data_IF_278381466625
#
_entry.id   IF_278381466625
#
_cell.length_a   1.000
_cell.length_b   1.000
_cell.length_c   1.000
_cell.angle_alpha   90.00
_cell.angle_beta   90.00
_cell.angle_gamma   90.00
#
_symmetry.space_group_name_H-M   'P 1'
#
loop_
_entity.id
_entity.type
_entity.pdbx_description
1 polymer ?
#
# COMPACT_ATOMS: atom_id res chain seq x y z
N UNK A 1 2.21 -13.63 20.93
CA UNK A 1 1.73 -13.13 19.89
C UNK A 1 3.00 -11.60 19.51
N UNK A 2 2.81 -10.82 21.12
CA UNK A 2 3.76 -9.80 21.29
C UNK A 2 5.19 -10.41 21.35
N UNK A 3 6.22 -10.08 20.53
CA UNK A 3 7.13 -10.44 20.47
C UNK A 3 8.07 -9.09 19.95
N UNK A 4 9.83 -8.86 20.32
CA UNK A 4 10.22 -8.14 19.75
C UNK A 4 10.88 -8.83 18.09
N UNK A 5 10.76 -7.68 17.41
CA UNK A 5 11.23 -8.41 16.08
C UNK A 5 11.08 -6.75 15.71
N UNK A 6 11.41 -6.40 14.05
CA UNK A 6 11.89 -5.55 13.18
C UNK A 6 11.11 -4.37 12.52
N UNK A 7 10.34 -3.79 13.64
CA UNK A 7 9.29 -3.14 13.35
C UNK A 7 9.70 -1.86 12.76
N UNK A 8 8.81 -1.38 11.83
CA UNK A 8 8.99 -0.26 10.83
C UNK A 8 8.87 1.39 11.65
N UNK A 9 8.94 1.42 12.78
CA UNK A 9 8.97 3.03 13.80
C UNK A 9 10.30 2.71 14.49
N UNK A 10 11.40 1.52 14.24
CA UNK A 10 12.28 1.62 15.21
C UNK A 10 12.26 1.75 16.54
N UNK A 11 11.66 1.14 17.43
CA UNK A 11 10.76 1.41 18.96
C UNK A 11 11.21 -0.11 19.46
N UNK A 12 11.96 0.34 20.60
CA UNK A 12 12.06 -1.28 21.19
C UNK A 12 10.93 -1.86 21.93
N UNK A 13 9.73 -2.03 21.40
CA UNK A 13 8.75 -2.15 22.15
C UNK A 13 8.18 -3.61 20.94
N UNK A 14 7.85 -4.01 21.60
CA UNK A 14 6.97 -6.02 21.01
C UNK A 14 6.20 -5.53 20.01
N UNK A 15 6.32 -6.19 18.74
CA UNK A 15 5.34 -5.67 17.93
C UNK A 15 4.48 -7.15 17.75
N UNK A 16 3.18 -6.57 16.86
CA UNK A 16 2.58 -7.93 16.17
C UNK A 16 2.24 -7.77 14.65
N UNK A 17 2.50 -8.78 13.99
CA UNK A 17 1.82 -8.86 12.22
C UNK A 17 0.54 -9.05 11.83
N UNK A 18 0.37 -8.08 11.19
CA UNK A 18 -0.64 -8.56 10.67
C UNK A 18 -1.15 -8.62 9.21
N UNK A 19 -1.68 -9.63 8.44
CA UNK A 19 -2.09 -10.17 7.16
C UNK A 19 -3.14 -9.67 6.66
N UNK A 20 -3.54 -8.90 5.85
CA UNK A 20 -4.96 -8.76 5.33
C UNK A 20 -5.05 -8.99 3.46
N UNK A 21 -5.87 -10.08 3.17
CA UNK A 21 -6.49 -10.38 1.98
C UNK A 21 -7.84 -9.14 1.63
N UNK A 22 -7.99 -9.31 0.21
CA UNK A 22 -8.99 -8.15 -0.03
C UNK A 22 -9.11 -8.18 -1.78
N UNK A 23 -10.48 -8.61 -1.77
CA UNK A 23 -10.36 -8.74 -3.49
C UNK A 23 -9.61 -6.97 -4.49
N UNK A 24 -10.60 -7.24 -5.48
CA UNK A 24 -9.77 -5.89 -6.38
C UNK A 24 -10.82 -4.80 -6.31
N UNK A 25 -11.77 -4.77 -5.43
CA UNK A 25 -12.66 -3.87 -4.51
C UNK A 25 -12.33 -2.57 -3.62
N UNK A 26 -11.15 -3.89 -3.18
CA UNK A 26 -10.55 -3.10 -1.55
C UNK A 26 -11.26 -4.10 -0.15
N UNK A 27 -12.37 -4.73 -0.58
CA UNK A 27 -13.44 -5.59 0.27
C UNK A 27 -12.25 -6.59 1.03
N UNK A 28 -12.33 -6.25 2.13
CA UNK A 28 -11.23 -7.01 2.85
C UNK A 28 -12.13 -8.62 2.90
N UNK A 29 -11.16 -9.65 2.49
CA UNK A 29 -11.91 -11.21 2.45
C UNK A 29 -10.87 -12.30 3.85
N UNK A 30 -10.01 -11.77 4.42
CA UNK A 30 -9.56 -12.69 5.60
C UNK A 30 -8.45 -12.01 6.16
N UNK A 31 -8.14 -12.33 7.16
CA UNK A 31 -6.92 -11.54 7.98
C UNK A 31 -6.55 -12.62 8.58
N UNK A 32 -5.16 -12.73 9.35
CA UNK A 32 -4.27 -13.24 10.40
C UNK A 32 -3.29 -12.36 11.53
N UNK A 33 -3.20 -12.90 12.09
CA UNK A 33 -2.38 -12.04 13.17
C UNK A 33 -1.16 -12.66 13.89
N UNK A 34 -0.10 -12.89 13.75
CA UNK A 34 1.17 -13.51 13.76
C UNK A 34 2.39 -12.64 14.75
N UNK A 35 2.85 -13.59 15.38
CA UNK A 35 3.95 -12.82 16.02
C UNK A 35 4.70 -11.80 15.54
N UNK A 36 5.32 -10.92 15.91
CA UNK A 36 6.19 -9.60 15.23
C UNK A 36 7.21 -10.10 14.85
N UNK A 37 7.73 -11.24 15.74
CA UNK A 37 9.47 -11.73 15.21
C UNK A 37 9.42 -12.98 13.51
N UNK A 38 7.96 -13.09 13.25
CA UNK A 38 7.71 -14.01 12.27
C UNK A 38 7.91 -13.18 10.96
N UNK A 39 8.67 -14.22 10.04
CA UNK A 39 8.96 -13.41 8.56
C UNK A 39 7.50 -13.72 8.13
N UNK A 40 7.30 -12.37 7.51
CA UNK A 40 6.02 -12.19 6.67
C UNK A 40 6.25 -12.90 5.18
N UNK A 41 6.79 -13.55 4.55
CA UNK A 41 6.61 -14.51 3.72
C UNK A 41 6.30 -15.44 4.36
N UNK A 42 6.32 -16.52 5.36
CA UNK A 42 6.01 -17.63 4.97
C UNK A 42 4.51 -17.47 6.19
N UNK A 43 3.75 -16.20 6.66
CA UNK A 43 2.58 -16.13 6.74
C UNK A 43 1.60 -16.55 5.22
N UNK A 44 1.95 -16.00 4.16
CA UNK A 44 1.01 -16.09 2.77
C UNK A 44 0.33 -17.22 2.77
N UNK A 45 1.51 -18.34 2.52
CA UNK A 45 0.22 -19.43 2.28
C UNK A 45 -0.42 -19.81 3.07
N UNK A 46 -0.33 -20.17 4.34
CA UNK A 46 -1.23 -20.62 5.05
C UNK A 46 -2.28 -19.97 4.98
N UNK A 47 -2.58 -18.32 4.62
CA UNK A 47 -4.10 -17.22 4.76
C UNK A 47 -4.46 -17.83 3.47
N UNK A 48 -3.58 -18.06 2.26
CA UNK A 48 -3.99 -18.59 1.24
C UNK A 48 -4.80 -19.75 0.99
N UNK A 49 -4.41 -20.52 1.37
CA UNK A 49 -4.65 -21.84 1.52
C UNK A 49 -6.28 -21.83 2.18
N UNK A 50 -6.38 -21.21 3.31
CA UNK A 50 -7.50 -20.95 4.22
C UNK A 50 -8.54 -19.84 3.16
N UNK A 51 -8.49 -19.09 2.03
CA UNK A 51 -8.95 -18.52 1.38
C UNK A 51 -9.42 -19.44 0.39
N UNK A 52 -8.65 -20.04 -0.42
CA UNK A 52 -9.11 -20.98 -1.33
C UNK A 52 -10.12 -21.99 -0.53
N UNK A 53 -9.93 -22.27 0.29
CA UNK A 53 -11.05 -23.24 0.94
C UNK A 53 -11.89 -22.90 1.59
N UNK A 54 -12.07 -21.30 2.38
CA UNK A 54 -13.46 -21.08 2.67
C UNK A 54 -14.15 -20.54 1.75
N UNK A 55 -13.83 -19.70 0.61
CA UNK A 55 -14.03 -19.10 -0.85
C UNK A 55 -14.49 -20.06 -1.75
N UNK A 56 -13.88 -21.39 -1.68
CA UNK A 56 -14.20 -22.79 -3.05
C UNK A 56 -13.24 -21.86 -4.39
N UNK A 57 -12.45 -21.04 -3.86
CA UNK A 57 -11.66 -20.12 -4.94
C UNK A 57 -10.55 -20.69 -5.54
N UNK A 58 -10.31 -21.93 -6.66
CA UNK A 58 -9.44 -22.41 -7.33
C UNK A 58 -8.54 -21.53 -8.36
N UNK A 59 -9.54 -20.33 -8.87
CA UNK A 59 -8.85 -19.17 -9.73
C UNK A 59 -8.75 -18.04 -9.11
N UNK A 60 -7.23 -17.00 -9.24
CA UNK A 60 -7.18 -15.61 -8.65
C UNK A 60 -6.10 -15.78 -9.03
N UNK A 61 -5.73 -14.03 -9.04
CA UNK A 61 -4.74 -13.69 -9.35
C UNK A 61 -4.09 -12.86 -8.06
N UNK A 62 -3.20 -13.58 -7.55
CA UNK A 62 -2.13 -12.82 -6.36
C UNK A 62 -1.73 -11.63 -6.86
N UNK A 63 -2.05 -10.52 -5.85
CA UNK A 63 -1.51 -9.15 -6.07
C UNK A 63 -0.34 -8.69 -5.05
N UNK A 64 0.75 -8.33 -4.90
CA UNK A 64 1.12 -8.11 -3.64
C UNK A 64 2.87 -6.97 -3.69
N UNK A 65 3.38 -6.73 -2.99
CA UNK A 65 4.63 -6.12 -2.95
C UNK A 65 5.99 -6.76 -3.00
N UNK A 66 6.49 -6.46 -3.34
CA UNK A 66 8.24 -7.13 -3.17
C UNK A 66 8.61 -8.18 -1.93
N UNK A 67 8.15 -7.46 -1.10
CA UNK A 67 8.33 -8.13 0.27
C UNK A 67 7.70 -9.83 0.25
N UNK A 68 6.67 -9.97 -0.31
CA UNK A 68 5.59 -11.59 -0.12
C UNK A 68 6.06 -11.70 -1.54
N UNK A 69 6.87 -11.50 -2.63
CA UNK A 69 7.90 -12.14 -4.14
C UNK A 69 8.86 -13.11 -3.96
N UNK A 70 8.93 -13.89 -2.52
CA UNK A 70 9.50 -15.11 -2.67
C UNK A 70 9.42 -16.21 -3.87
N UNK A 71 10.21 -16.62 -4.60
CA UNK A 71 10.47 -17.57 -5.14
C UNK A 71 9.05 -18.83 -5.01
N UNK A 72 9.52 -19.39 -3.40
CA UNK A 72 8.51 -20.21 -3.12
C UNK A 72 6.86 -19.95 -3.29
N UNK A 73 6.49 -18.54 -2.91
CA UNK A 73 5.11 -18.08 -2.81
C UNK A 73 4.69 -18.01 -4.45
N UNK A 74 5.60 -17.14 -5.38
CA UNK A 74 5.23 -17.49 -6.56
C UNK A 74 4.97 -18.94 -7.16
N UNK A 75 5.91 -20.06 -6.48
CA UNK A 75 5.64 -21.15 -7.41
C UNK A 75 4.40 -21.55 -6.96
N UNK A 76 3.94 -21.49 -5.54
CA UNK A 76 2.78 -21.79 -4.67
C UNK A 76 1.85 -21.42 -5.78
N UNK A 77 1.45 -19.93 -5.73
CA UNK A 77 0.40 -19.43 -7.05
C UNK A 77 0.68 -19.42 -8.29
N UNK A 78 1.53 -20.66 -9.02
CA UNK A 78 1.12 -21.48 -10.56
C UNK A 78 0.64 -21.99 -10.51
N UNK A 79 0.06 -22.78 -9.20
CA UNK A 79 -0.12 -24.25 -9.47
C UNK A 79 -1.31 -23.72 -9.87
N UNK A 80 -1.87 -24.77 -10.97
CA UNK A 80 -3.85 -24.60 -11.43
C UNK A 80 -3.94 -23.31 -11.93
N UNK A 81 -4.92 -23.03 -11.61
CA UNK A 81 -4.84 -21.68 -13.24
C UNK A 81 -5.16 -20.43 -11.78
N UNK A 82 -3.90 -20.77 -11.00
CA UNK A 82 -3.71 -19.29 -10.63
C UNK A 82 -2.86 -18.42 -11.11
N UNK A 83 -2.35 -17.24 -11.11
CA UNK A 83 -1.50 -16.77 -10.80
C UNK A 83 -1.30 -15.66 -9.88
N UNK A 84 -0.21 -14.75 -10.44
CA UNK A 84 0.60 -13.61 -9.62
C UNK A 84 0.89 -12.06 -10.96
N UNK A 85 0.54 -11.19 -9.83
CA UNK A 85 1.33 -9.77 -10.01
C UNK A 85 1.91 -9.65 -8.62
N UNK A 86 3.34 -9.21 -9.09
CA UNK A 86 4.35 -9.02 -7.38
C UNK A 86 4.96 -7.55 -8.37
N UNK A 87 4.93 -6.06 -7.44
CA UNK A 87 6.50 -5.81 -7.25
C UNK A 87 7.53 -6.43 -7.45
N UNK A 88 8.30 -6.18 -8.51
CA UNK A 88 9.80 -6.61 -8.61
C UNK A 88 10.65 -5.25 -8.30
N UNK A 89 12.22 -5.64 -7.43
CA UNK A 89 13.47 -4.52 -7.28
C UNK A 89 13.78 -4.54 -8.64
N UNK A 90 13.81 -4.21 -9.40
CA UNK A 90 15.32 -3.90 -10.05
C UNK A 90 16.53 -3.69 -9.94
N UNK A 91 16.77 -2.97 -8.00
CA UNK A 91 17.95 -2.82 -7.99
C UNK A 91 18.49 -4.07 -6.64
N UNK A 92 17.66 -5.04 -6.66
CA UNK A 92 17.82 -6.23 -6.30
C UNK A 92 18.31 -7.83 -7.46
N UNK A 93 18.20 -7.07 -8.51
CA UNK A 93 18.42 -8.44 -9.58
C UNK A 93 20.01 -8.52 -9.86
N UNK A 94 20.22 -9.47 -10.69
CA UNK A 94 21.52 -10.04 -11.02
C UNK A 94 21.91 -8.82 -11.68
N UNK A 95 22.82 -8.41 -12.56
CA UNK A 95 23.45 -7.43 -13.26
C UNK A 95 23.42 -7.76 -14.63
N UNK A 96 23.47 -8.61 -15.14
CA UNK A 96 22.95 -9.53 -16.77
C UNK A 96 21.45 -8.92 -16.33
N UNK A 97 20.57 -9.60 -15.57
CA UNK A 97 18.62 -9.51 -15.91
C UNK A 97 18.61 -7.86 -15.62
N UNK A 98 19.14 -7.15 -14.81
CA UNK A 98 19.38 -5.74 -14.62
C UNK A 98 19.67 -4.82 -16.05
N UNK A 99 20.63 -4.98 -16.26
CA UNK A 99 21.23 -4.50 -18.09
C UNK A 99 19.90 -4.99 -19.21
N UNK A 100 19.60 -5.86 -19.51
CA UNK A 100 18.26 -6.16 -19.84
C UNK A 100 16.99 -5.53 -19.54
N UNK A 101 16.97 -5.10 -18.35
CA UNK A 101 16.08 -4.68 -17.84
C UNK A 101 15.82 -2.79 -18.18
N UNK A 102 16.81 -2.24 -17.78
CA UNK A 102 17.30 -0.95 -17.59
C UNK A 102 17.75 -0.60 -19.17
N UNK A 103 17.93 -1.64 -20.25
CA UNK A 103 17.95 -1.34 -21.49
C UNK A 103 17.20 -0.45 -22.01
N UNK A 104 17.49 1.40 -22.33
CA UNK A 104 16.41 2.43 -23.36
C UNK A 104 15.32 1.60 -24.62
N UNK A 105 15.92 0.71 -24.79
CA UNK A 105 15.41 0.30 -26.26
C UNK A 105 14.28 -0.92 -26.18
N UNK A 106 13.57 -1.10 -27.40
CA UNK A 106 12.23 -2.21 -27.18
C UNK A 106 11.23 -1.59 -26.48
N UNK A 107 10.88 -0.71 -25.57
CA UNK A 107 10.09 -0.10 -25.09
C UNK A 107 8.45 0.34 -25.85
N UNK A 108 7.52 -0.14 -25.83
CA UNK A 108 6.43 0.21 -26.15
C UNK A 108 5.08 1.09 -25.38
N UNK A 109 4.92 2.02 -26.26
CA UNK A 109 3.56 2.57 -25.52
C UNK A 109 2.26 2.09 -25.32
N UNK A 110 1.27 2.27 -24.36
CA UNK A 110 -0.14 1.41 -24.10
C UNK A 110 -0.62 1.65 -25.75
N UNK A 111 -1.38 0.56 -26.15
CA UNK A 111 -1.84 0.32 -27.37
C UNK A 111 -1.41 0.67 -28.43
N UNK A 112 -0.04 0.95 -28.49
CA UNK A 112 1.17 0.53 -29.30
C UNK A 112 1.87 -0.83 -29.77
N UNK A 113 2.27 -1.08 -31.15
CA UNK A 113 3.01 -2.06 -31.47
C UNK A 113 4.27 -1.75 -32.03
N UNK A 114 4.65 0.09 -31.72
CA UNK A 114 5.66 0.52 -32.38
C UNK A 114 6.61 0.44 -31.05
N UNK A 115 8.33 -0.05 -31.67
CA UNK A 115 9.09 -0.23 -30.52
C UNK A 115 9.90 1.33 -30.53
N UNK A 116 9.99 1.61 -28.77
CA UNK A 116 10.59 3.20 -28.75
C UNK A 116 11.63 2.85 -28.29
N UNK A 117 12.90 3.55 -28.42
CA UNK A 117 13.72 4.22 -27.32
C UNK A 117 13.63 5.09 -26.69
N UNK A 118 13.31 5.13 -25.12
CA UNK A 118 12.58 6.07 -24.33
C UNK A 118 13.73 7.22 -24.16
N UNK A 119 15.58 7.03 -24.71
CA UNK A 119 15.86 8.06 -24.52
C UNK A 119 15.58 9.37 -25.60
N UNK A 120 14.85 8.81 -26.51
CA UNK A 120 14.50 9.99 -27.70
C UNK A 120 12.95 10.46 -27.28
N UNK A 121 12.26 10.36 -25.92
CA UNK A 121 10.99 10.36 -25.76
C UNK A 121 11.32 12.53 -25.71
N UNK A 122 11.00 13.35 -25.97
CA UNK A 122 10.52 15.01 -25.74
C UNK A 122 9.44 14.83 -24.44
N UNK A 123 10.17 14.73 -23.09
CA UNK A 123 9.76 14.96 -21.80
C UNK A 123 8.69 16.23 -21.48
N UNK A 124 9.13 16.88 -22.30
CA UNK A 124 8.41 18.17 -22.26
C UNK A 124 7.19 18.45 -22.81
N UNK A 125 6.49 17.48 -23.99
CA UNK A 125 5.17 17.28 -24.64
C UNK A 125 4.08 16.77 -23.26
N UNK A 126 3.86 17.12 -23.06
CA UNK A 126 1.97 17.22 -21.83
C UNK A 126 1.93 15.68 -22.01
N UNK A 127 1.68 14.79 -23.16
CA UNK A 127 0.88 13.19 -23.49
C UNK A 127 2.06 12.97 -22.73
N UNK A 128 3.54 12.71 -23.72
CA UNK A 128 4.62 11.94 -23.33
C UNK A 128 4.89 11.76 -21.82
N UNK A 129 4.64 12.94 -21.38
CA UNK A 129 5.00 13.43 -20.28
C UNK A 129 4.09 12.26 -18.86
N UNK A 130 2.70 12.19 -19.42
CA UNK A 130 1.57 11.17 -18.32
C UNK A 130 1.53 10.00 -18.99
N UNK A 131 2.10 9.72 -20.04
CA UNK A 131 2.47 8.38 -20.87
C UNK A 131 3.23 7.26 -19.71
N UNK A 132 2.72 5.65 -19.91
CA UNK A 132 3.83 5.07 -19.69
C UNK A 132 4.24 3.88 -21.04
N UNK A 133 5.05 3.82 -20.40
CA UNK A 133 5.97 3.18 -21.66
C UNK A 133 6.29 1.41 -20.84
N UNK A 134 6.52 0.06 -21.80
CA UNK A 134 6.63 -0.64 -21.01
C UNK A 134 7.79 -2.15 -21.89
N UNK A 135 8.10 -2.54 -21.66
CA UNK A 135 8.55 -3.80 -22.39
C UNK A 135 8.33 -5.04 -21.31
N UNK A 136 8.10 -6.11 -22.01
CA UNK A 136 8.70 -7.63 -21.23
C UNK A 136 9.74 -8.18 -21.32
N UNK A 137 10.17 -8.75 -20.35
CA UNK A 137 11.70 -9.48 -20.30
C UNK A 137 11.27 -11.12 -19.76
N UNK A 138 11.06 -12.26 -20.77
CA UNK A 138 11.64 -13.70 -19.98
C UNK A 138 12.13 -13.37 -19.31
N UNK A 139 11.81 -13.90 -17.95
CA UNK A 139 12.70 -14.71 -16.92
C UNK A 139 12.35 -15.70 -16.52
N UNK A 140 13.19 -17.10 -16.04
CA UNK A 140 13.39 -18.21 -15.77
C UNK A 140 14.34 -17.98 -14.29
N UNK A 141 12.91 -18.43 -13.23
CA UNK A 141 14.06 -18.66 -12.08
C UNK A 141 13.61 -20.15 -11.33
N UNK A 142 14.58 -20.80 -11.52
CA UNK A 142 14.41 -22.20 -10.89
C UNK A 142 13.47 -22.81 -12.29
N UNK A 143 12.45 -23.57 -11.57
CA UNK A 143 11.25 -24.31 -12.76
C UNK A 143 10.30 -23.59 -12.82
N UNK A 144 10.41 -21.70 -12.70
CA UNK A 144 8.97 -20.91 -13.45
C UNK A 144 9.80 -20.27 -14.28
N UNK A 145 8.73 -20.15 -15.44
CA UNK A 145 8.90 -18.98 -16.37
C UNK A 145 7.88 -18.00 -16.12
N UNK A 146 8.79 -17.25 -15.91
CA UNK A 146 8.12 -15.79 -15.63
C UNK A 146 8.41 -14.46 -16.62
N UNK A 147 7.78 -13.51 -16.57
CA UNK A 147 7.85 -12.21 -17.58
C UNK A 147 7.57 -11.14 -16.31
N UNK A 148 8.87 -10.61 -16.68
CA UNK A 148 9.15 -8.94 -16.06
C UNK A 148 8.73 -8.12 -16.84
N UNK A 149 7.62 -7.32 -16.60
CA UNK A 149 6.83 -6.40 -17.43
C UNK A 149 7.62 -5.10 -16.55
N UNK A 150 8.89 -4.52 -17.18
CA UNK A 150 9.46 -3.01 -16.84
C UNK A 150 8.88 -2.17 -17.75
N UNK A 151 8.45 -1.10 -17.13
CA UNK A 151 7.61 0.49 -17.14
C UNK A 151 8.68 1.66 -16.95
N UNK A 152 8.42 2.72 -17.54
CA UNK A 152 9.07 3.58 -17.61
C UNK A 152 7.80 4.76 -17.80
N UNK A 153 8.07 5.90 -16.84
CA UNK A 153 6.84 6.98 -17.01
C UNK A 153 7.96 8.16 -17.04
N UNK A 154 8.23 9.04 -17.52
CA UNK A 154 8.71 10.49 -17.39
C UNK A 154 8.10 11.03 -16.02
N UNK A 155 6.85 11.33 -16.33
CA UNK A 155 6.12 11.38 -14.40
C UNK A 155 6.92 11.14 -13.63
N UNK A 156 6.98 9.93 -13.09
CA UNK A 156 7.82 8.99 -12.18
C UNK A 156 9.12 8.99 -12.10
N UNK A 157 9.76 9.37 -12.81
CA UNK A 157 11.11 10.13 -13.06
C UNK A 157 11.60 11.12 -12.28
N UNK A 158 10.46 12.22 -12.79
CA UNK A 158 10.70 13.31 -12.18
C UNK A 158 10.10 13.56 -10.66
N UNK A 159 9.38 12.88 -10.31
CA UNK A 159 8.61 12.25 -9.23
C UNK A 159 9.90 11.96 -8.07
N UNK A 160 10.88 11.22 -8.29
CA UNK A 160 11.89 10.29 -8.05
C UNK A 160 13.16 11.33 -7.65
N UNK A 161 13.49 12.27 -9.05
CA UNK A 161 14.36 13.54 -9.07
C UNK A 161 14.05 14.53 -8.10
N UNK A 162 12.56 14.61 -8.05
CA UNK A 162 12.47 15.81 -6.77
C UNK A 162 12.57 15.27 -5.34
N UNK A 163 11.96 14.21 -4.78
CA UNK A 163 12.47 13.60 -3.75
C UNK A 163 13.83 13.55 -3.69
N UNK A 164 14.62 12.87 -4.07
CA UNK A 164 16.28 12.64 -4.24
C UNK A 164 16.69 14.44 -4.03
N UNK A 165 16.69 15.36 -4.99
CA UNK A 165 16.80 16.28 -4.39
C UNK A 165 16.48 16.99 -3.04
N UNK A 166 15.45 16.94 -2.50
CA UNK A 166 15.18 17.28 -1.59
C UNK A 166 16.30 16.38 0.08
N UNK A 167 16.52 15.33 -0.17
CA UNK A 167 17.14 14.59 0.63
C UNK A 167 18.49 15.01 0.24
N UNK A 168 19.06 15.19 -0.86
CA UNK A 168 20.49 15.63 -1.11
C UNK A 168 20.62 17.12 -0.44
N UNK A 169 19.96 18.09 -0.44
CA UNK A 169 19.89 19.12 0.12
C UNK A 169 19.67 18.98 1.75
N UNK A 170 18.79 17.70 2.46
CA UNK A 170 19.38 17.55 3.62
C UNK A 170 20.58 16.91 4.37
N UNK A 171 21.16 16.43 3.20
CA UNK A 171 22.41 15.77 3.24
C UNK A 171 23.56 17.13 3.16
N UNK A 172 23.45 17.76 2.65
CA UNK A 172 23.99 19.10 2.73
C UNK A 172 23.87 19.71 3.81
N UNK A 173 22.90 19.98 4.33
CA UNK A 173 22.58 20.75 5.57
C UNK A 173 23.38 19.79 7.16
N UNK A 174 23.19 18.27 6.73
CA UNK A 174 23.92 17.77 7.86
C UNK A 174 25.30 17.53 7.82
N UNK A 175 25.87 17.99 6.88
CA UNK A 175 27.40 17.98 6.69
C UNK A 175 27.52 19.26 7.34
N UNK A 176 27.22 20.43 7.06
CA UNK A 176 27.10 21.45 7.09
C UNK A 176 27.23 21.97 8.82
N UNK A 177 26.57 21.05 9.35
CA UNK A 177 26.23 21.51 10.54
C UNK A 177 27.13 20.78 11.75
N UNK A 178 27.53 21.15 12.90
CA UNK A 178 28.29 20.79 14.10
C UNK A 178 27.76 20.03 14.64
N UNK A 179 26.65 19.36 14.68
CA UNK A 179 26.18 18.14 15.26
C UNK A 179 25.91 17.32 13.97
N UNK A 180 27.06 16.52 14.08
CA UNK A 180 27.08 15.31 13.23
C UNK A 180 26.86 13.98 13.60
N UNK A 181 25.42 13.70 13.66
CA UNK A 181 24.88 12.35 14.00
C UNK A 181 25.12 11.36 13.08
N UNK A 182 25.71 10.56 12.86
CA UNK A 182 26.04 8.80 11.49
C UNK A 182 24.77 8.48 12.68
N UNK A 183 23.69 8.21 11.40
CA UNK A 183 22.57 7.48 11.88
C UNK A 183 22.95 6.29 10.90
N UNK A 184 22.46 4.96 10.81
CA UNK A 184 22.38 3.60 9.83
C UNK A 184 21.78 4.29 8.42
N UNK A 185 22.62 3.69 7.25
CA UNK A 185 22.09 4.18 6.00
C UNK A 185 21.26 3.08 5.69
N UNK A 186 19.74 3.81 5.74
CA UNK A 186 18.73 3.12 4.84
C UNK A 186 18.59 3.93 4.43
N UNK A 187 17.12 3.36 2.90
CA UNK A 187 16.71 3.57 1.85
C UNK A 187 16.11 5.45 1.95
N UNK A 188 15.84 5.66 3.16
CA UNK A 188 15.06 7.19 3.16
C UNK A 188 15.85 8.22 4.04
N UNK A 189 16.93 7.73 4.53
CA UNK A 189 18.74 8.27 5.36
C UNK A 189 18.98 9.43 4.56
N UNK A 190 19.14 10.58 4.14
CA UNK A 190 19.60 11.69 3.54
C UNK A 190 20.96 11.40 3.48
N UNK A 191 21.51 10.59 4.88
CA UNK A 191 23.06 10.40 4.92
C UNK A 191 23.69 9.39 4.04
N UNK A 192 22.56 8.33 3.36
CA UNK A 192 23.01 7.88 1.79
C UNK A 192 24.05 8.33 1.43
N UNK A 193 23.36 9.50 0.88
CA UNK A 193 24.43 10.41 -0.03
C UNK A 193 25.82 11.30 0.23
N UNK A 194 25.90 10.86 1.53
CA UNK A 194 27.20 11.28 2.33
C UNK A 194 28.27 9.95 2.21
N UNK A 195 29.34 10.31 1.70
CA UNK A 195 30.68 9.67 1.72
C UNK A 195 31.70 10.15 2.82
N UNK A 196 32.38 9.51 3.69
CA UNK A 196 33.10 10.02 4.74
C UNK A 196 34.61 9.47 4.71
N UNK A 197 35.45 10.33 4.36
CA UNK A 197 36.80 9.87 3.83
C UNK A 197 37.60 10.32 5.32
N UNK A 198 38.65 9.98 5.85
CA UNK A 198 39.39 9.52 6.80
C UNK A 198 40.87 9.52 6.18
N UNK A 199 41.57 10.82 5.71
CA UNK A 199 42.51 10.62 4.38
C UNK A 199 43.40 11.60 5.10
N UNK A 200 45.19 11.97 5.26
CA UNK A 200 45.89 12.65 6.00
C UNK A 200 46.82 12.81 4.61
N UNK A 201 47.40 14.01 4.17
CA UNK A 201 48.11 14.28 3.32
C UNK A 201 49.01 13.54 3.14
N UNK A 202 49.73 12.52 4.30
CA UNK A 202 50.94 11.64 4.68
C UNK A 202 50.16 10.34 4.31
N UNK A 203 48.60 9.91 4.32
CA UNK A 203 48.08 8.67 3.25
C UNK A 203 48.01 7.52 5.14
N UNK A 204 48.15 8.52 6.39
CA UNK A 204 47.72 7.68 7.27
C UNK A 204 46.24 8.17 8.20
N UNK A 205 45.70 7.56 8.64
CA UNK A 205 44.35 7.15 9.46
C UNK A 205 43.99 8.63 9.87
N UNK A 206 43.56 9.50 9.59
CA UNK A 206 42.72 10.70 9.76
C UNK A 206 42.38 11.21 11.09
N UNK A 207 42.63 11.99 12.33
CA UNK A 207 41.63 12.08 13.01
C UNK A 207 40.24 12.75 12.73
N UNK A 208 40.17 13.51 11.70
CA UNK A 208 39.27 14.20 11.40
C UNK A 208 38.41 13.82 9.76
N UNK A 209 37.31 13.25 10.11
CA UNK A 209 36.92 13.11 9.23
C UNK A 209 36.26 14.03 8.07
N UNK A 210 36.51 13.85 6.77
CA UNK A 210 35.60 14.56 5.72
C UNK A 210 34.55 14.14 5.20
N UNK A 211 33.54 14.92 5.10
CA UNK A 211 32.18 14.54 4.64
C UNK A 211 31.79 15.01 3.26
N UNK A 212 31.44 14.25 2.00
CA UNK A 212 31.23 14.93 1.28
C UNK A 212 30.01 14.22 0.88
N UNK A 213 29.04 14.85 -0.45
CA UNK A 213 28.31 14.31 -0.91
C UNK A 213 28.60 13.24 -2.04
N UNK A 214 28.38 12.24 -1.95
CA UNK A 214 28.76 10.88 -2.86
C UNK A 214 28.09 11.30 -3.96
N UNK A 215 28.76 11.85 -4.79
CA UNK A 215 28.14 11.96 -6.65
C UNK A 215 28.22 10.10 -6.91
N UNK A 216 28.96 9.57 -6.97
CA UNK A 216 28.62 7.67 -7.24
C UNK A 216 27.24 7.51 -6.90
N UNK A 217 27.02 7.72 -5.54
CA UNK A 217 25.42 6.92 -5.12
C UNK A 217 24.31 7.63 -5.46
N UNK A 218 24.70 9.05 -5.71
CA UNK A 218 23.49 10.03 -6.96
C UNK A 218 23.73 9.29 -7.68
N UNK A 219 24.40 9.16 -8.98
CA UNK A 219 24.45 8.43 -10.50
C UNK A 219 23.82 6.73 -10.21
N UNK A 220 24.19 6.28 -9.11
CA UNK A 220 23.58 4.72 -8.80
C UNK A 220 22.04 4.51 -9.14
N UNK A 221 21.87 5.86 -8.28
CA UNK A 221 20.26 5.70 -8.35
C UNK A 221 19.71 6.27 -9.19
N UNK A 222 20.07 7.56 -9.94
CA UNK A 222 19.01 7.88 -11.41
C UNK A 222 19.33 6.94 -11.89
N UNK A 223 20.12 5.98 -12.19
CA UNK A 223 20.07 4.71 -13.41
C UNK A 223 18.47 4.18 -13.23
N UNK A 224 17.71 4.52 -12.48
CA UNK A 224 16.33 3.67 -12.00
C UNK A 224 15.41 4.66 -12.04
N UNK A 225 15.69 5.86 -12.11
CA UNK A 225 14.79 6.70 -12.17
C UNK A 225 13.83 6.77 -13.26
N UNK A 226 12.26 6.69 -13.21
CA UNK A 226 11.29 6.57 -14.03
C UNK A 226 10.94 4.81 -14.13
N UNK A 227 11.46 4.37 -13.94
CA UNK A 227 11.72 2.80 -13.79
C UNK A 227 10.31 1.96 -12.58
N UNK A 228 10.16 0.89 -13.13
CA UNK A 228 9.09 0.39 -12.05
C UNK A 228 9.08 -1.27 -12.59
N UNK A 229 9.15 -1.95 -11.95
CA UNK A 229 8.77 -3.50 -12.32
C UNK A 229 7.94 -4.74 -11.68
N UNK A 230 7.43 -5.15 -12.65
CA UNK A 230 6.36 -6.18 -11.93
C UNK A 230 6.67 -7.91 -12.87
N UNK A 231 6.89 -8.60 -11.62
CA UNK A 231 6.88 -10.09 -12.22
C UNK A 231 5.86 -10.73 -12.30
N UNK A 232 5.32 -11.49 -13.41
CA UNK A 232 4.02 -12.32 -13.31
C UNK A 232 4.27 -13.36 -14.01
N UNK A 233 3.27 -14.19 -13.67
CA UNK A 233 3.26 -15.45 -14.61
C UNK A 233 1.92 -15.39 -15.82
N UNK A 234 1.43 -14.48 -15.70
CA UNK A 234 0.16 -14.05 -16.58
C UNK A 234 0.39 -13.85 -17.95
N UNK A 235 -0.15 -14.60 -18.91
CA UNK A 235 -0.10 -14.17 -20.13
C UNK A 235 -1.56 -13.47 -20.71
N UNK A 236 -1.26 -12.13 -21.25
CA UNK A 236 -2.58 -11.81 -22.20
C UNK A 236 -2.19 -9.81 -21.86
N UNK A 237 -2.65 -8.95 -21.85
CA UNK A 237 -2.85 -7.73 -21.99
C UNK A 237 -2.11 -6.74 -20.96
N UNK A 238 -0.83 -6.55 -21.67
CA UNK A 238 0.46 -5.69 -20.44
C UNK A 238 -0.66 -4.47 -19.44
N UNK A 239 -1.40 -3.80 -20.36
CA UNK A 239 -2.13 -3.10 -19.69
C UNK A 239 -3.14 -3.33 -18.64
N UNK A 240 -4.05 -4.46 -18.61
CA UNK A 240 -4.51 -5.28 -17.85
C UNK A 240 -3.74 -5.60 -16.61
N UNK A 241 -2.65 -6.30 -16.92
CA UNK A 241 -1.42 -6.24 -15.84
C UNK A 241 -1.03 -5.63 -14.59
N UNK A 242 -0.75 -4.04 -14.97
CA UNK A 242 -0.29 -3.35 -14.99
C UNK A 242 -1.42 -2.21 -14.21
N UNK A 243 -2.57 -2.69 -14.38
CA UNK A 243 -4.05 -1.95 -13.83
C UNK A 243 -3.85 -2.83 -12.63
N UNK A 244 -3.35 -4.21 -12.51
CA UNK A 244 -4.00 -4.95 -11.75
C UNK A 244 -2.70 -4.84 -10.35
N UNK A 245 -1.95 -4.38 -10.70
CA UNK A 245 -0.53 -3.96 -9.76
C UNK A 245 -1.16 -2.54 -9.70
N UNK A 246 -1.47 -1.83 -10.24
CA UNK A 246 -2.04 -0.64 -9.32
C UNK A 246 -3.01 -0.34 -8.47
N UNK A 247 -3.90 -1.34 -8.56
CA UNK A 247 -4.93 -1.74 -7.53
C UNK A 247 -4.07 -2.15 -6.61
N UNK A 248 -2.98 -2.08 -6.02
CA UNK A 248 -2.47 -2.78 -4.86
C UNK A 248 -2.42 -1.79 -3.81
N UNK A 249 -2.66 -0.37 -4.12
CA UNK A 249 -2.57 0.83 -3.40
C UNK A 249 -3.73 1.18 -2.24
N UNK A 250 -5.12 0.12 -2.70
CA UNK A 250 -6.23 -0.60 -1.99
C UNK A 250 -5.36 -1.20 -0.59
N UNK A 251 -4.42 -2.09 -0.54
CA UNK A 251 -4.19 -2.27 0.30
C UNK A 251 -3.58 -1.36 1.39
N UNK A 252 -2.93 -0.36 1.19
CA UNK A 252 -1.95 0.30 1.60
C UNK A 252 -3.17 1.58 2.25
N UNK A 253 -4.22 1.59 1.63
CA UNK A 253 -5.43 2.61 2.06
C UNK A 253 -6.28 1.78 3.03
N UNK A 254 -6.70 0.40 2.93
CA UNK A 254 -6.95 -0.22 3.72
C UNK A 254 -5.98 -0.52 5.44
N UNK A 255 -5.08 -0.20 5.78
CA UNK A 255 -4.23 -0.68 6.48
C UNK A 255 -4.11 0.84 7.01
N UNK A 256 -4.01 2.15 6.56
CA UNK A 256 -4.07 3.59 6.50
C UNK A 256 -5.42 3.30 7.31
N UNK A 257 -6.45 3.35 6.80
CA UNK A 257 -7.81 3.04 7.21
C UNK A 257 -7.40 2.55 9.03
N UNK A 258 -7.14 1.70 8.98
CA UNK A 258 -6.79 0.82 10.17
C UNK A 258 -6.26 1.55 11.38
N UNK A 259 -4.72 1.70 11.09
CA UNK A 259 -4.30 2.55 11.82
C UNK A 259 -4.64 4.16 12.25
N UNK A 260 -5.19 4.81 11.42
CA UNK A 260 -5.71 6.02 11.79
C UNK A 260 -7.09 6.14 12.22
N UNK A 261 -8.09 5.80 11.42
CA UNK A 261 -9.47 5.86 11.89
C UNK A 261 -9.92 4.91 13.17
N UNK A 262 -9.70 3.54 12.93
CA UNK A 262 -9.91 2.96 14.36
C UNK A 262 -8.96 2.85 15.04
N UNK A 263 -7.94 3.20 15.18
CA UNK A 263 -6.62 3.50 15.82
C UNK A 263 -6.51 1.89 16.25
N UNK A 264 -6.43 0.98 15.36
CA UNK A 264 -5.91 -0.49 15.73
C UNK A 264 -4.47 -0.39 16.01
N UNK A 265 -3.56 0.32 16.22
CA UNK A 265 -2.01 0.66 17.33
C UNK A 265 -2.31 1.62 17.99
N UNK A 266 -1.55 2.10 19.01
CA UNK A 266 -1.06 1.18 19.36
C UNK A 266 -1.81 -0.28 19.97
N UNK A 267 -1.27 -1.37 20.46
CA UNK A 267 -2.00 -2.44 21.19
C UNK A 267 -1.63 -2.42 22.67
N UNK A 268 -2.77 -2.08 23.17
CA UNK A 268 -2.51 -1.81 24.11
C UNK A 268 -3.10 -3.33 25.39
N UNK A 269 -3.15 -4.37 24.45
CA UNK A 269 -3.63 -5.13 25.39
C UNK A 269 -2.94 -6.48 24.96
N UNK A 270 -2.32 -7.43 25.98
CA UNK A 270 -1.25 -8.60 26.35
C UNK A 270 -1.38 -10.23 25.70
N UNK A 271 -2.72 -10.55 25.87
CA UNK A 271 -3.30 -11.79 25.95
C UNK A 271 -3.28 -12.22 24.69
N UNK A 272 -3.26 -13.20 24.37
CA UNK A 272 -2.87 -13.35 22.71
C UNK A 272 -4.74 -13.53 22.05
N UNK A 273 -5.10 -14.22 22.83
CA UNK A 273 -7.01 -14.36 22.67
C UNK A 273 -7.78 -12.72 22.58
N UNK A 274 -7.24 -11.34 23.90
CA UNK A 274 -7.66 -9.97 23.54
C UNK A 274 -6.61 -9.57 22.32
N UNK A 275 -5.29 -10.06 21.74
CA UNK A 275 -4.97 -9.14 20.57
C UNK A 275 -5.55 -9.81 19.45
N UNK A 276 -6.12 -11.02 19.22
CA UNK A 276 -6.69 -11.52 18.08
C UNK A 276 -8.23 -10.70 18.24
N UNK A 277 -8.74 -10.25 19.27
CA UNK A 277 -10.23 -10.04 19.35
C UNK A 277 -10.26 -8.28 19.04
N UNK A 278 -9.04 -7.93 19.31
CA UNK A 278 -8.75 -6.59 18.93
C UNK A 278 -9.00 -6.30 17.07
N UNK A 279 -7.80 -7.11 17.08
CA UNK A 279 -7.59 -6.77 15.04
C UNK A 279 -9.09 -7.30 14.41
N UNK A 280 -9.88 -8.42 15.07
CA UNK A 280 -10.96 -8.81 14.66
C UNK A 280 -12.25 -7.79 14.63
N UNK A 281 -12.24 -7.23 15.46
CA UNK A 281 -12.74 -5.77 15.33
C UNK A 281 -12.86 -4.71 15.09
N UNK A 282 -11.20 -4.43 14.56
CA UNK A 282 -10.45 -3.84 13.25
C UNK A 282 -11.28 -4.34 12.19
N UNK A 283 -11.39 -5.30 12.15
CA UNK A 283 -11.48 -6.02 10.45
C UNK A 283 -12.44 -5.76 10.13
N UNK A 284 -13.23 -6.47 11.14
CA UNK A 284 -15.11 -5.97 10.90
C UNK A 284 -15.61 -4.84 10.69
N UNK A 285 -15.15 -3.93 11.44
CA UNK A 285 -15.09 -2.48 11.42
C UNK A 285 -14.28 -2.08 9.79
N UNK A 286 -13.49 -2.74 9.19
CA UNK A 286 -13.11 -2.16 7.57
C UNK A 286 -14.15 -2.55 6.81
N UNK A 287 -14.46 -4.33 7.26
CA UNK A 287 -15.28 -4.91 6.18
C UNK A 287 -16.58 -3.96 5.80
N UNK A 288 -17.02 -3.36 7.57
CA UNK A 288 -18.54 -2.64 7.03
C UNK A 288 -18.05 -1.22 6.65
N UNK A 289 -17.36 -0.99 6.95
CA UNK A 289 -16.83 0.31 6.26
C UNK A 289 -16.86 0.92 4.27
N UNK A 290 -15.65 -0.56 4.54
CA UNK A 290 -15.90 -0.73 2.97
C UNK A 290 -17.42 -0.56 1.95
N UNK A 291 -17.75 -1.70 2.40
CA UNK A 291 -19.38 -2.22 2.19
C UNK A 291 -20.32 -0.40 1.97
N UNK A 292 -20.08 0.21 3.12
CA UNK A 292 -20.59 1.57 3.42
C UNK A 292 -19.90 2.79 2.51
N UNK A 293 -19.18 2.76 1.93
CA UNK A 293 -18.11 3.61 1.07
C UNK A 293 -18.95 3.02 -0.60
N UNK A 294 -18.60 1.41 -0.80
CA UNK A 294 -19.18 1.68 -1.96
C UNK A 294 -20.64 1.85 -2.04
N UNK A 295 -21.40 1.53 -1.12
CA UNK A 295 -22.58 1.54 -1.23
C UNK A 295 -23.17 3.19 -1.15
N UNK A 296 -22.45 3.81 -0.60
CA UNK A 296 -22.89 5.38 -0.86
C UNK A 296 -21.90 6.03 -2.05
N UNK A 297 -21.23 5.23 -3.13
CA UNK A 297 -20.25 5.92 -4.25
C UNK A 297 -18.95 6.52 -3.30
N UNK A 298 -18.17 6.10 -3.98
CA UNK A 298 -16.65 6.89 -3.13
C UNK A 298 -16.82 8.26 -3.81
N UNK A 299 -17.64 9.01 -3.38
CA UNK A 299 -17.24 10.48 -3.41
C UNK A 299 -17.08 10.83 -2.04
N UNK A 300 -16.61 10.72 -1.47
CA UNK A 300 -16.56 11.46 0.05
C UNK A 300 -15.14 10.59 0.26
N UNK A 301 -14.17 11.14 1.14
CA UNK A 301 -12.89 11.10 1.61
C UNK A 301 -13.77 10.17 3.33
N UNK A 302 -12.28 8.86 3.42
CA UNK A 302 -13.04 8.20 4.78
C UNK A 302 -13.28 8.79 6.10
N UNK A 303 -12.43 9.70 6.14
CA UNK A 303 -12.48 10.99 7.66
C UNK A 303 -13.92 11.61 6.92
N UNK A 304 -13.89 12.35 6.17
CA UNK A 304 -15.22 12.57 6.34
C UNK A 304 -16.55 11.78 6.22
N UNK A 305 -16.84 10.56 6.14
CA UNK A 305 -17.89 9.59 6.14
C UNK A 305 -17.62 9.04 7.91
N UNK A 306 -16.76 8.76 8.41
CA UNK A 306 -16.92 8.37 10.02
C UNK A 306 -16.54 9.63 10.86
N UNK A 307 -16.06 11.16 9.97
CA UNK A 307 -16.38 12.00 11.21
C UNK A 307 -18.10 12.21 11.08
N UNK A 308 -18.67 12.26 9.94
CA UNK A 308 -19.94 12.40 9.73
C UNK A 308 -21.06 11.53 10.37
N UNK A 309 -20.57 9.67 10.35
CA UNK A 309 -20.98 8.83 11.24
C UNK A 309 -21.05 8.73 13.07
N UNK A 310 -20.15 9.70 13.18
CA UNK A 310 -19.72 9.58 14.65
C UNK A 310 -20.22 11.01 15.50
N UNK A 311 -20.69 11.63 14.48
CA UNK A 311 -21.34 13.39 15.01
C UNK A 311 -22.96 13.09 14.74
N UNK A 312 -23.79 12.03 13.77
CA UNK A 312 -24.93 11.54 13.63
C UNK A 312 -25.19 10.86 15.07
N UNK A 313 -25.59 12.09 16.36
CA UNK A 313 -25.96 11.32 17.57
C UNK A 313 -27.45 12.04 17.30
N UNK A 314 -28.38 10.97 18.43
CA UNK A 314 -29.67 11.32 18.74
C UNK A 314 -29.68 11.55 20.46
N UNK A 315 -30.21 13.09 20.64
CA UNK A 315 -30.77 12.55 21.60
C UNK A 315 -32.43 11.92 22.22
N UNK A 316 -32.43 11.41 23.77
CA UNK A 316 -33.68 11.19 24.22
C UNK A 316 -34.38 12.26 24.62
N UNK A 317 -35.33 12.52 23.97
CA UNK A 317 -36.34 13.07 25.48
C UNK A 317 -37.39 12.69 25.95
N UNK A 318 -37.05 12.32 27.13
CA UNK A 318 -38.35 11.32 27.58
C UNK A 318 -39.52 12.32 28.29
N UNK A 319 -39.61 13.17 28.58
CA UNK A 319 -40.80 14.33 28.23
C UNK A 319 -41.38 14.90 27.05
N UNK A 320 -40.95 14.72 26.18
CA UNK A 320 -41.46 14.54 24.75
C UNK A 320 -41.99 13.43 23.97
N UNK A 321 -41.60 11.82 24.76
CA UNK A 321 -41.14 10.42 24.21
C UNK A 321 -40.34 10.59 22.33
N UNK A 322 -39.81 10.86 22.58
CA UNK A 322 -39.25 11.06 20.90
C UNK A 322 -37.41 11.48 20.98
N UNK A 323 -37.06 11.84 20.01
CA UNK A 323 -36.07 12.19 19.70
C UNK A 323 -35.27 12.79 18.97
N UNK A 324 -34.21 13.65 19.53
CA UNK A 324 -33.48 15.03 18.38
C UNK A 324 -32.54 14.72 17.84
N UNK A 325 -32.14 15.30 16.65
CA UNK A 325 -30.73 14.98 15.99
C UNK A 325 -29.85 15.76 16.74
N UNK A 326 -28.90 15.56 17.13
CA UNK A 326 -28.04 16.52 17.33
C UNK A 326 -26.66 16.85 16.40
N UNK A 327 -27.29 16.53 15.31
CA UNK A 327 -25.72 16.80 14.28
C UNK A 327 -27.09 17.57 12.93
N UNK A 328 -26.46 18.49 12.18
CA UNK A 328 -26.80 19.26 11.17
C UNK A 328 -26.79 18.24 9.89
N UNK A 329 -27.67 18.84 8.98
CA UNK A 329 -27.51 18.30 7.76
C UNK A 329 -26.51 18.67 6.75
N UNK A 330 -26.10 17.68 6.01
CA UNK A 330 -25.18 17.68 4.95
C UNK A 330 -25.05 17.36 3.74
N UNK A 331 -24.63 17.31 2.70
CA UNK A 331 -24.45 16.31 1.51
C UNK A 331 -24.50 14.71 1.75
N UNK A 332 -23.29 14.42 3.11
CA UNK A 332 -23.16 12.95 3.21
C UNK A 332 -24.20 12.56 4.12
N UNK A 333 -24.59 13.42 5.09
CA UNK A 333 -26.03 12.98 5.44
C UNK A 333 -27.24 12.84 4.79
N UNK A 334 -27.27 13.67 3.68
CA UNK A 334 -28.62 12.83 2.96
C UNK A 334 -28.20 12.05 1.90
N UNK A 335 -26.75 12.29 1.66
CA UNK A 335 -26.26 10.45 0.48
C UNK A 335 -26.71 9.31 1.72
N UNK A 336 -26.20 9.57 2.67
CA UNK A 336 -27.04 8.26 3.64
C UNK A 336 -28.03 8.00 3.92
N UNK A 337 -28.94 8.82 3.93
CA UNK A 337 -30.66 8.70 4.24
C UNK A 337 -30.76 7.95 2.85
N UNK A 338 -30.01 8.63 1.63
CA UNK A 338 -31.00 8.27 0.39
C UNK A 338 -30.65 7.19 0.22
N UNK A 339 -29.19 6.26 0.54
CA UNK A 339 -28.86 5.17 0.26
C UNK A 339 -29.42 3.76 1.06
N UNK A 340 -30.29 4.25 2.52
CA UNK A 340 -30.65 3.40 3.34
C UNK A 340 -32.45 3.54 3.41
N UNK A 341 -32.99 4.34 2.68
CA UNK A 341 -34.45 4.67 2.50
C UNK A 341 -34.92 5.70 3.78
N UNK A 342 -34.51 5.60 4.81
CA UNK A 342 -34.90 6.33 5.84
C UNK A 342 -33.80 7.39 6.22
N UNK A 343 -34.53 8.36 7.12
CA UNK A 343 -34.13 9.72 7.43
C UNK A 343 -34.20 9.84 9.22
N UNK A 344 -33.35 10.51 9.60
CA UNK A 344 -33.29 10.56 11.11
C UNK A 344 -32.54 12.30 11.66
N UNK A 345 -32.80 13.06 10.43
CA UNK A 345 -32.40 14.15 10.75
C UNK A 345 -33.76 15.30 10.90
N UNK A 346 -35.35 14.75 10.88
CA UNK A 346 -35.88 15.95 11.58
C UNK A 346 -35.85 16.11 12.56
N UNK A 347 -36.84 17.57 12.47
CA UNK A 347 -36.30 18.49 13.89
C UNK A 347 -36.69 17.20 15.34
N UNK A 348 -37.94 16.64 15.25
CA UNK A 348 -38.52 15.69 15.99
C UNK A 348 -38.77 14.17 15.45
N UNK A 349 -38.93 13.36 16.07
CA UNK A 349 -38.61 12.17 15.47
C UNK A 349 -39.39 11.03 16.57
N UNK A 350 -40.39 10.90 16.67
CA UNK A 350 -41.43 10.18 17.65
C UNK A 350 -40.80 8.66 17.84
N UNK A 351 -41.15 8.35 18.95
CA UNK A 351 -40.81 6.95 19.49
C UNK A 351 -41.12 5.68 18.53
N UNK A 352 -42.25 5.58 18.29
CA UNK A 352 -43.02 4.72 17.22
C UNK A 352 -41.79 4.82 15.91
N UNK A 353 -41.24 5.59 15.17
CA UNK A 353 -41.03 6.03 14.12
C UNK A 353 -40.22 5.74 14.17
N UNK A 354 -38.85 6.26 15.10
CA UNK A 354 -37.57 5.41 15.53
C UNK A 354 -37.20 4.04 15.42
N UNK A 355 -38.64 3.25 16.43
CA UNK A 355 -38.73 2.11 16.19
C UNK A 355 -39.17 1.18 15.12
N UNK A 356 -39.78 1.70 14.26
CA UNK A 356 -40.14 1.36 12.59
C UNK A 356 -38.99 1.17 11.72
N UNK A 357 -37.76 2.65 12.04
CA UNK A 357 -36.32 2.77 11.24
C UNK A 357 -36.02 1.31 11.51
N UNK A 358 -35.82 1.36 12.83
CA UNK A 358 -34.90 -0.06 13.58
C UNK A 358 -35.05 -1.24 12.97
N UNK A 359 -36.81 -1.35 12.91
CA UNK A 359 -37.20 -2.51 12.78
C UNK A 359 -37.25 -2.74 11.19
N UNK A 360 -37.08 -1.69 10.22
CA UNK A 360 -36.83 -1.75 8.78
C UNK A 360 -35.31 -2.27 8.80
N UNK A 361 -34.25 -1.69 9.59
CA UNK A 361 -32.86 -1.88 9.19
C UNK A 361 -32.43 -3.43 9.78
N UNK A 362 -33.44 -4.06 10.29
CA UNK A 362 -33.51 -5.57 10.59
C UNK A 362 -34.15 -6.29 9.48
N UNK A 363 -34.81 -6.02 8.75
CA UNK A 363 -35.66 -6.71 7.75
C UNK A 363 -35.21 -6.59 6.44
N UNK A 364 -33.82 -5.77 5.85
CA UNK A 364 -33.13 -6.31 4.97
C UNK A 364 -33.20 -7.27 4.45
N UNK A 365 -33.64 -8.29 3.65
CA UNK A 365 -33.17 -9.51 3.31
C UNK A 365 -31.74 -9.57 2.78
N UNK A 366 -30.92 -9.75 2.80
CA UNK A 366 -29.75 -10.26 2.16
C UNK A 366 -29.86 -10.25 0.73
N UNK A 367 -29.29 -10.01 0.16
CA UNK A 367 -29.31 -10.56 -1.67
C UNK A 367 -28.51 -12.09 -1.55
#
# INVERSE_FOLDING_TARGET
MNHYGKGKENRPNPIVGMGLFMDADGIPLAFDVFPGNQNEQTTLKPLEKKIIKDFNCSEFIFCSDAGLGSANNRAFNSIGNRAYVITHSLKKMKQEDRDIALNPTQFRKAGSTDFIDIRTLDETDDEVFNSIYYKEVPVVTGDLNETLIVTYSPKYKAYQQRIRSRQIKRAEMIINSPCKKQKGKNQNDPMRFVKNTAVTNDGEIAEKKVYEIDEEQIAKEELFDGFYAVMTNLEGNIEEIIKINKQRWEIEENFRIMKTEFEARPVYVRRDDRIKAHFMTCYISLLLYRLLEKKIGNSYTTEQIIETLRSMKMTLLNTANGYVPSYTRTEITNSLHKTFGFRTDYEFIKKSTMRSIIKQTKEIDLP
#
